data_IF_031647378791
#
_entry.id   IF_031647378791
#
_cell.length_a   1.000
_cell.length_b   1.000
_cell.length_c   1.000
_cell.angle_alpha   90.00
_cell.angle_beta   90.00
_cell.angle_gamma   90.00
#
_symmetry.space_group_name_H-M   'P 1'
#
loop_
_entity.id
_entity.type
_entity.pdbx_description
1 polymer ?
#
# COMPACT_ATOMS: atom_id res chain seq x y z
N UNK A 1 6.60 -4.46 4.28
CA UNK A 1 6.88 -3.00 3.13
C UNK A 1 5.80 -2.43 3.04
N UNK A 2 5.68 -2.70 1.71
CA UNK A 2 4.18 -2.38 1.04
C UNK A 2 2.98 -2.41 1.39
N UNK A 3 2.46 -3.10 2.72
CA UNK A 3 1.17 -3.08 2.95
C UNK A 3 1.26 -2.08 4.35
N UNK A 4 3.00 -1.60 5.22
CA UNK A 4 2.88 -0.58 5.17
C UNK A 4 3.40 1.47 4.60
N UNK A 5 2.99 1.16 3.71
CA UNK A 5 2.56 1.82 2.65
C UNK A 5 1.53 2.31 2.59
N UNK A 6 0.53 1.14 2.27
CA UNK A 6 -1.11 1.32 2.26
C UNK A 6 -1.16 1.58 3.37
N UNK A 7 -1.02 0.69 4.64
CA UNK A 7 -1.65 1.68 5.77
C UNK A 7 -1.84 3.15 6.08
N UNK A 8 -0.08 3.53 5.80
CA UNK A 8 0.00 5.19 5.89
C UNK A 8 -1.02 5.95 5.12
N UNK A 9 -1.27 5.35 3.94
CA UNK A 9 -1.96 5.82 3.49
C UNK A 9 -3.66 5.83 3.33
N UNK A 10 -3.97 5.28 3.99
CA UNK A 10 -5.54 4.44 4.76
C UNK A 10 -5.35 5.38 5.96
N UNK A 11 -4.24 5.37 6.94
CA UNK A 11 -4.19 6.69 7.90
C UNK A 11 -4.04 8.20 7.85
N UNK A 12 -4.29 8.42 6.16
CA UNK A 12 -4.07 9.35 6.19
C UNK A 12 -2.58 10.29 6.64
N UNK A 13 -1.57 9.39 7.27
CA UNK A 13 -0.36 9.73 7.37
C UNK A 13 0.05 11.21 6.15
N UNK A 14 0.82 12.29 7.06
CA UNK A 14 1.71 13.34 6.54
C UNK A 14 2.84 12.64 5.18
N UNK A 15 2.83 13.39 4.10
CA UNK A 15 3.40 12.53 2.67
C UNK A 15 4.67 12.41 3.32
N UNK A 16 5.33 13.19 4.06
CA UNK A 16 6.83 13.12 4.46
C UNK A 16 7.25 12.04 5.45
N UNK A 17 6.05 11.56 5.95
CA UNK A 17 6.17 10.67 6.51
C UNK A 17 6.62 9.18 5.48
N UNK A 18 5.31 8.97 4.22
CA UNK A 18 5.28 8.20 3.63
C UNK A 18 6.83 8.40 2.95
N UNK A 19 7.20 9.21 2.83
CA UNK A 19 8.66 9.31 2.06
C UNK A 19 9.33 8.42 2.39
N UNK A 20 9.55 9.09 3.41
CA UNK A 20 10.27 8.94 4.94
C UNK A 20 10.92 7.13 4.59
N UNK A 21 9.71 6.39 4.24
CA UNK A 21 9.33 5.09 5.25
C UNK A 21 9.92 4.38 3.84
N UNK A 22 9.29 5.23 2.39
CA UNK A 22 9.45 4.64 1.11
C UNK A 22 10.99 4.22 0.60
N UNK A 23 11.44 5.75 1.06
CA UNK A 23 12.80 5.76 0.93
C UNK A 23 13.71 4.63 1.92
N UNK A 24 13.34 4.49 3.08
CA UNK A 24 14.01 3.28 3.80
C UNK A 24 14.24 2.04 3.55
N UNK A 25 12.37 1.86 2.73
CA UNK A 25 12.36 -0.04 1.69
C UNK A 25 13.32 0.39 0.86
N UNK A 26 13.62 0.91 0.28
CA UNK A 26 13.96 1.06 -1.20
C UNK A 26 15.22 1.24 -0.66
N UNK A 27 15.82 1.80 0.09
CA UNK A 27 17.52 1.94 0.10
C UNK A 27 17.92 0.16 1.26
N UNK A 28 17.04 -0.64 1.47
CA UNK A 28 17.28 -2.34 1.81
C UNK A 28 16.75 -3.04 0.85
N UNK A 29 16.25 -2.66 -0.32
CA UNK A 29 15.93 -3.70 -1.23
C UNK A 29 14.37 -3.97 -0.87
N UNK A 30 13.71 -3.62 -0.38
CA UNK A 30 12.88 -3.98 -0.13
C UNK A 30 11.20 -3.10 -1.04
N UNK A 31 10.13 -4.30 -1.29
CA UNK A 31 9.60 -3.71 -2.42
C UNK A 31 8.37 -2.17 -2.13
N UNK A 32 8.59 -1.11 -2.63
CA UNK A 32 7.64 -0.25 -2.93
C UNK A 32 6.43 -0.08 -3.78
N UNK A 33 6.61 -0.91 -4.73
CA UNK A 33 5.89 -1.03 -6.10
C UNK A 33 5.02 -2.25 -6.07
N UNK A 34 3.67 -2.60 -6.38
CA UNK A 34 2.90 -3.95 -7.04
C UNK A 34 3.80 -4.70 -7.90
N UNK A 35 4.69 -3.99 -8.97
CA UNK A 35 5.63 -4.70 -9.77
C UNK A 35 6.76 -5.22 -9.28
N UNK A 36 7.12 -4.56 -8.32
CA UNK A 36 8.17 -5.19 -7.24
C UNK A 36 7.95 -6.51 -6.72
N UNK A 37 6.52 -6.78 -6.33
CA UNK A 37 5.71 -7.80 -6.08
C UNK A 37 5.86 -8.99 -6.63
N UNK A 38 6.01 -8.42 -8.04
CA UNK A 38 5.81 -9.66 -9.27
C UNK A 38 3.85 -9.31 -9.30
N UNK A 39 3.20 -8.14 -9.40
CA UNK A 39 1.90 -8.00 -9.71
C UNK A 39 1.61 -7.22 -10.60
N UNK A 40 1.72 -7.58 -12.09
CA UNK A 40 2.17 -6.55 -13.12
C UNK A 40 0.79 -6.90 -13.70
N UNK A 41 -0.51 -7.59 -13.29
CA UNK A 41 -1.61 -7.89 -14.62
C UNK A 41 -2.84 -8.23 -13.60
N UNK A 42 -3.85 -7.95 -13.72
CA UNK A 42 -5.31 -7.93 -13.12
C UNK A 42 -5.05 -7.34 -12.05
N UNK A 43 -4.28 -6.42 -11.88
CA UNK A 43 -4.32 -5.38 -10.76
C UNK A 43 -5.59 -5.14 -10.37
N UNK A 44 -6.74 -4.57 -10.90
CA UNK A 44 -7.86 -4.34 -10.47
C UNK A 44 -8.63 -5.40 -9.32
N UNK A 45 -8.70 -6.51 -10.36
CA UNK A 45 -8.94 -7.83 -9.66
C UNK A 45 -8.35 -8.37 -8.58
N UNK A 46 -6.94 -8.27 -8.73
CA UNK A 46 -5.90 -8.75 -7.13
C UNK A 46 -6.58 -7.94 -6.00
N UNK A 47 -6.46 -6.77 -6.42
CA UNK A 47 -6.68 -5.44 -5.19
C UNK A 47 -7.72 -5.64 -4.62
N UNK A 48 -8.68 -5.95 -5.68
CA UNK A 48 -10.39 -6.07 -4.56
C UNK A 48 -10.10 -7.07 -4.04
N UNK A 49 -9.59 -8.64 -4.19
CA UNK A 49 -9.34 -9.68 -3.62
C UNK A 49 -8.52 -9.71 -2.52
N UNK A 50 -7.71 -8.93 -2.58
CA UNK A 50 -6.50 -8.52 -1.67
C UNK A 50 -7.09 -7.54 -0.38
N UNK A 51 -8.08 -6.87 -1.02
CA UNK A 51 -8.86 -5.75 -0.05
C UNK A 51 -10.21 -6.30 0.69
N UNK A 52 -10.94 -7.44 0.14
CA UNK A 52 -11.61 -8.59 0.80
C UNK A 52 -11.36 -9.17 1.90
N UNK A 53 -10.33 -9.76 1.59
CA UNK A 53 -9.21 -10.49 2.70
C UNK A 53 -8.78 -10.02 3.69
N UNK A 54 -8.29 -8.87 3.17
CA UNK A 54 -7.35 -8.04 4.54
C UNK A 54 -9.01 -7.24 5.59
N UNK A 55 -10.16 -7.44 4.93
CA UNK A 55 -11.59 -6.93 6.20
C UNK A 55 -12.17 -8.02 6.09
N UNK A 56 -11.51 -9.44 6.02
CA UNK A 56 -12.12 -10.61 6.77
C UNK A 56 -12.57 -10.78 8.18
N UNK A 57 -13.41 -11.33 8.70
CA UNK A 57 -13.85 -11.50 10.13
C UNK A 57 -12.41 -12.11 10.85
N UNK A 58 -12.31 -11.25 11.68
CA UNK A 58 -10.81 -11.55 12.92
C UNK A 58 -9.86 -10.90 12.46
N UNK A 59 -9.91 -10.40 11.00
CA UNK A 59 -8.50 -9.71 10.72
C UNK A 59 -8.12 -8.43 11.74
N UNK A 60 -6.85 -8.53 11.72
CA UNK A 60 -6.59 -7.09 12.62
C UNK A 60 -6.65 -5.66 11.96
N UNK A 61 -6.83 -5.28 11.06
CA UNK A 61 -7.54 -4.13 9.98
C UNK A 61 -8.86 -3.62 10.96
N UNK A 62 -9.39 -4.16 11.89
CA UNK A 62 -10.24 -3.85 12.49
C UNK A 62 -9.83 -3.27 13.62
N UNK A 63 -8.83 -2.78 14.11
CA UNK A 63 -7.99 -2.39 15.12
C UNK A 63 -8.05 -0.84 15.05
N UNK A 64 -8.22 -0.29 13.49
CA UNK A 64 -7.56 0.68 13.12
C UNK A 64 -9.04 2.09 13.36
N UNK A 65 -8.90 3.08 13.84
CA UNK A 65 -9.84 3.92 14.58
C UNK A 65 -10.78 4.37 13.44
N UNK A 66 -11.94 4.55 13.79
CA UNK A 66 -13.39 4.19 12.61
C UNK A 66 -13.75 3.37 12.05
N UNK A 67 -12.44 2.37 11.90
CA UNK A 67 -13.10 1.28 11.40
C UNK A 67 -12.70 1.63 9.65
N UNK A 68 -12.61 0.13 8.79
CA UNK A 68 -12.27 0.10 7.17
C UNK A 68 -13.02 -0.29 6.70
N UNK A 69 -13.26 0.31 5.11
CA UNK A 69 -14.14 -0.77 4.33
C UNK A 69 -13.13 -1.48 3.52
N UNK A 70 -13.39 -2.80 2.76
CA UNK A 70 -12.99 -3.13 1.57
C UNK A 70 -12.72 -2.35 0.61
N UNK A 71 -13.28 -1.23 0.23
CA UNK A 71 -13.30 -0.07 -0.50
C UNK A 71 -12.03 0.89 -0.17
N UNK A 72 -11.91 0.92 0.98
CA UNK A 72 -10.84 1.88 1.62
C UNK A 72 -9.66 1.12 1.28
N UNK A 73 -9.55 -0.09 1.60
CA UNK A 73 -8.31 -0.65 1.48
C UNK A 73 -8.06 -0.85 0.23
N UNK A 74 -9.00 -1.52 -1.01
CA UNK A 74 -8.65 -1.48 -2.25
C UNK A 74 -8.14 0.32 -2.72
N UNK A 75 -8.53 1.57 -2.34
CA UNK A 75 -8.22 2.87 -2.74
C UNK A 75 -6.65 3.02 -2.31
N UNK A 76 -6.74 2.67 -1.22
CA UNK A 76 -5.18 2.41 -0.38
C UNK A 76 -3.97 1.81 -0.75
N UNK A 77 -4.50 0.53 -1.71
CA UNK A 77 -3.48 -0.14 -2.31
C UNK A 77 -2.74 0.11 -3.97
N UNK A 78 -3.69 1.54 -4.16
CA UNK A 78 -3.15 1.81 -5.53
C UNK A 78 -2.26 2.56 -5.24
N UNK A 79 -2.30 3.66 -4.24
CA UNK A 79 -1.65 4.90 -4.00
C UNK A 79 -0.70 4.81 -3.83
N UNK A 80 0.28 3.80 -3.25
CA UNK A 80 1.44 3.83 -2.85
C UNK A 80 2.59 2.92 -3.84
N UNK A 81 1.42 2.31 -4.96
CA UNK A 81 2.22 1.72 -5.86
C UNK A 81 2.08 2.93 -6.87
N UNK A 82 1.28 3.95 -7.34
CA UNK A 82 1.80 4.99 -7.87
C UNK A 82 3.02 6.02 -7.39
N UNK A 83 2.47 6.07 -6.18
CA UNK A 83 4.04 6.95 -4.91
C UNK A 83 4.97 6.24 -5.40
N UNK A 84 5.26 4.66 -5.45
CA UNK A 84 6.58 4.09 -5.36
C UNK A 84 6.93 4.04 -7.15
N UNK A 85 6.05 3.92 -7.95
CA UNK A 85 6.44 4.59 -9.20
C UNK A 85 7.43 5.54 -9.88
N UNK A 86 6.58 6.58 -9.12
CA UNK A 86 6.96 8.09 -9.15
C UNK A 86 8.49 8.09 -8.09
N UNK A 87 8.50 7.69 -7.22
CA UNK A 87 9.96 7.66 -6.48
C UNK A 87 10.62 6.80 -7.55
N UNK A 88 10.31 5.88 -7.94
CA UNK A 88 11.63 4.74 -8.60
C UNK A 88 12.30 5.80 -9.89
N UNK A 89 11.31 6.83 -10.57
CA UNK A 89 11.34 7.15 -11.87
C UNK A 89 12.32 8.64 -11.37
N UNK A 90 11.71 9.02 -10.12
CA UNK A 90 12.90 10.27 -9.97
C UNK A 90 14.58 10.20 -9.13
N UNK A 91 14.54 8.62 -8.65
CA UNK A 91 15.68 8.36 -8.00
C UNK A 91 16.48 7.18 -9.58
N UNK A 92 15.72 6.89 -10.45
CA UNK A 92 16.72 6.45 -10.76
C UNK A 92 17.17 6.81 -12.55
#
# INVERSE_FOLDING_TARGET
AFATLTQLVLENAPVEEIETVAALCHSVGLPITLAQLNIKEDIPAKMRLIAEASCAEGETIHNMPGGVTPDQVYAALLVPDQYGQRFLQEWE
#
